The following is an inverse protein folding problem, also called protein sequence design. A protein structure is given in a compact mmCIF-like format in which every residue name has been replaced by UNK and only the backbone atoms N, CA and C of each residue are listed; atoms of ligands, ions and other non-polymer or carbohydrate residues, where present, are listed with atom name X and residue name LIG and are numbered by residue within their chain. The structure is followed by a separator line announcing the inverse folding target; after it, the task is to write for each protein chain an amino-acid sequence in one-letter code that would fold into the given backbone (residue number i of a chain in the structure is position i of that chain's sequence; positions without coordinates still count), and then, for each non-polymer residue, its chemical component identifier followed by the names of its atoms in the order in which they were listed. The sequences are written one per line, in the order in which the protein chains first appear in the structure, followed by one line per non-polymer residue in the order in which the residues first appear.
data_IF_244274821388
#
_entry.id   IF_244274821388
#
_cell.length_a   1.000
_cell.length_b   1.000
_cell.length_c   1.000
_cell.angle_alpha   90.00
_cell.angle_beta   90.00
_cell.angle_gamma   90.00
#
_symmetry.space_group_name_H-M   'P 1'
#
loop_
_entity.id
_entity.type
_entity.pdbx_description
1 polymer ?
#
# COMPACT_ATOMS: atom_id res chain seq x y z
N UNK A 1 -14.67 -27.76 59.06
CA UNK A 1 -13.65 -26.35 58.99
C UNK A 1 -12.65 -27.90 58.13
N UNK A 2 -12.75 -26.98 57.13
CA UNK A 2 -11.24 -27.24 56.00
C UNK A 2 -10.01 -26.06 55.58
N UNK A 3 -9.01 -26.12 55.66
CA UNK A 3 -8.48 -25.01 55.90
C UNK A 3 -7.75 -25.49 54.22
N UNK A 4 -8.04 -24.19 53.45
CA UNK A 4 -7.29 -24.29 52.27
C UNK A 4 -5.83 -23.76 51.79
N UNK A 5 -5.08 -24.32 51.77
CA UNK A 5 -3.77 -24.09 51.61
C UNK A 5 -3.45 -23.57 50.56
N UNK A 6 -3.21 -22.19 50.14
CA UNK A 6 -2.95 -21.29 48.68
C UNK A 6 -1.41 -21.40 48.72
N UNK A 7 -1.15 -21.55 47.35
CA UNK A 7 0.44 -21.68 47.17
C UNK A 7 0.59 -20.24 46.14
N UNK A 8 1.50 -19.16 46.96
CA UNK A 8 1.88 -18.23 46.12
C UNK A 8 2.55 -18.01 45.43
N UNK A 9 2.59 -17.10 43.86
CA UNK A 9 2.73 -17.02 42.56
C UNK A 9 4.28 -16.86 42.83
N UNK A 10 5.20 -17.09 41.75
CA UNK A 10 6.72 -17.13 41.32
C UNK A 10 6.94 -15.42 40.98
N UNK A 11 8.35 -14.82 41.55
CA UNK A 11 8.62 -13.36 41.57
C UNK A 11 9.24 -13.62 40.00
N UNK A 12 8.79 -11.76 39.41
CA UNK A 12 9.78 -11.83 37.79
C UNK A 12 11.01 -12.07 38.34
N UNK A 13 11.66 -12.49 36.67
CA UNK A 13 13.10 -11.95 36.72
C UNK A 13 13.52 -10.51 36.69
N UNK A 14 14.53 -10.13 37.24
CA UNK A 14 15.22 -9.25 36.60
C UNK A 14 15.91 -8.89 35.15
N UNK A 15 15.75 -7.68 34.64
CA UNK A 15 16.22 -7.82 33.51
C UNK A 15 17.93 -7.53 33.76
N UNK A 16 18.71 -7.88 32.50
CA UNK A 16 20.40 -7.73 32.30
C UNK A 16 20.51 -6.50 32.66
N UNK A 17 22.09 -5.83 32.84
CA UNK A 17 22.44 -4.64 32.92
C UNK A 17 22.33 -4.22 31.47
N UNK A 18 22.54 -2.88 31.10
CA UNK A 18 22.80 -2.19 29.66
C UNK A 18 24.42 -1.79 29.52
N UNK A 19 25.09 -2.56 29.03
CA UNK A 19 26.09 -2.45 28.27
C UNK A 19 26.09 -0.95 27.73
N UNK A 20 26.65 0.28 27.36
CA UNK A 20 26.90 0.77 26.48
C UNK A 20 28.53 1.59 26.64
N UNK A 21 28.42 1.98 24.87
CA UNK A 21 30.08 1.88 24.15
C UNK A 21 30.46 3.28 24.28
N UNK A 22 31.75 3.53 25.08
CA UNK A 22 32.03 4.64 25.06
C UNK A 22 32.66 5.67 23.58
N UNK A 23 32.96 6.93 23.49
CA UNK A 23 32.95 7.92 22.66
C UNK A 23 34.36 7.04 21.84
N UNK A 24 35.01 7.60 20.50
CA UNK A 24 35.79 8.10 20.28
C UNK A 24 35.73 9.17 18.85
N UNK A 25 36.95 9.82 19.13
CA UNK A 25 37.04 11.25 18.05
C UNK A 25 37.59 10.76 17.35
N UNK A 26 37.84 11.47 15.90
CA UNK A 26 38.93 11.71 14.74
C UNK A 26 38.10 12.08 13.27
N UNK A 27 38.30 12.91 12.66
CA UNK A 27 39.59 14.40 12.78
C UNK A 27 39.27 15.20 11.84
N UNK A 28 39.53 16.53 11.70
CA UNK A 28 39.19 18.13 10.70
C UNK A 28 40.71 17.83 9.70
N UNK A 29 39.76 18.29 8.36
CA UNK A 29 40.86 18.57 7.73
C UNK A 29 40.09 19.76 6.42
N UNK A 30 39.59 21.06 6.13
CA UNK A 30 40.56 21.64 5.52
C UNK A 30 41.39 20.99 3.97
N UNK A 31 41.22 21.84 2.66
CA UNK A 31 40.80 22.77 2.04
C UNK A 31 40.93 22.48 0.74
N UNK A 32 40.63 23.05 -0.26
CA UNK A 32 39.74 24.52 -0.61
C UNK A 32 39.59 24.87 -1.86
N UNK A 33 38.41 26.02 -1.68
CA UNK A 33 38.17 26.79 -3.28
C UNK A 33 38.69 27.12 -4.53
N UNK A 34 37.91 27.48 -5.52
CA UNK A 34 37.79 28.75 -6.97
C UNK A 34 37.84 27.30 -8.31
N UNK A 35 37.33 28.19 -9.29
CA UNK A 35 36.19 29.50 -9.15
C UNK A 35 37.03 29.79 -11.35
N UNK A 36 36.20 30.51 -11.94
CA UNK A 36 36.39 30.72 -12.92
C UNK A 36 36.69 29.58 -14.49
N UNK A 37 35.89 29.92 -15.58
CA UNK A 37 35.18 30.89 -15.99
C UNK A 37 34.49 30.52 -17.56
N UNK A 38 33.54 31.45 -17.68
CA UNK A 38 33.46 31.49 -19.23
C UNK A 38 33.68 32.88 -19.90
N UNK A 39 33.65 32.49 -21.57
CA UNK A 39 33.22 33.25 -22.80
C UNK A 39 31.88 33.46 -23.57
N UNK A 40 30.56 33.90 -23.46
CA UNK A 40 30.52 35.00 -24.06
C UNK A 40 30.00 34.96 -25.63
N UNK A 41 28.48 35.47 -25.72
CA UNK A 41 28.53 36.22 -26.78
C UNK A 41 28.60 35.23 -28.24
N UNK A 42 27.64 35.41 -28.90
CA UNK A 42 26.18 36.16 -29.51
C UNK A 42 25.97 35.74 -30.62
N UNK A 43 24.49 35.22 -30.77
CA UNK A 43 23.59 35.79 -32.26
C UNK A 43 22.08 36.01 -31.98
N UNK A 44 21.17 37.12 -32.05
CA UNK A 44 20.07 37.04 -32.21
C UNK A 44 19.57 36.84 -33.87
N UNK A 45 17.97 36.19 -33.84
CA UNK A 45 17.59 36.41 -35.15
C UNK A 45 16.37 36.00 -34.70
N UNK A 46 15.42 36.54 -35.41
CA UNK A 46 13.68 36.04 -35.40
C UNK A 46 13.43 36.71 -37.01
N UNK A 47 12.08 36.45 -37.40
CA UNK A 47 11.71 34.98 -37.00
C UNK A 47 11.34 34.53 -38.51
N UNK A 48 10.95 33.32 -38.65
CA UNK A 48 10.24 32.38 -39.82
C UNK A 48 9.22 31.60 -39.50
N UNK A 49 7.72 32.12 -39.83
CA UNK A 49 6.65 31.63 -39.29
C UNK A 49 6.36 29.90 -40.02
N UNK A 50 6.60 28.73 -39.33
CA UNK A 50 6.13 27.71 -40.05
C UNK A 50 5.08 26.87 -38.68
N UNK A 51 3.80 26.91 -39.49
CA UNK A 51 3.27 26.31 -38.45
C UNK A 51 3.56 24.88 -38.47
N UNK A 52 3.46 24.13 -37.41
CA UNK A 52 3.58 22.89 -37.20
C UNK A 52 2.43 22.39 -36.33
N UNK A 53 1.30 21.75 -36.41
CA UNK A 53 0.31 21.35 -35.94
C UNK A 53 0.40 20.89 -34.12
N UNK A 54 0.21 21.46 -33.36
CA UNK A 54 -0.13 20.90 -31.88
C UNK A 54 -1.42 19.61 -32.16
N UNK A 55 -0.21 18.27 -32.48
CA UNK A 55 -0.56 17.27 -31.43
C UNK A 55 -0.40 16.87 -30.23
N UNK A 56 -1.70 17.62 -29.34
CA UNK A 56 -1.67 17.46 -28.20
C UNK A 56 -1.48 15.95 -27.69
N UNK A 57 -0.27 16.27 -26.73
CA UNK A 57 0.04 14.86 -26.38
C UNK A 57 -1.22 15.28 -24.70
N UNK A 58 -2.22 14.31 -24.88
CA UNK A 58 -2.68 14.03 -23.72
C UNK A 58 -1.78 13.45 -23.03
N UNK A 59 -1.30 14.31 -21.82
CA UNK A 59 -0.63 13.21 -20.62
C UNK A 59 -1.84 12.77 -20.03
N UNK A 60 -1.24 11.58 -20.37
CA UNK A 60 -2.05 10.33 -20.29
C UNK A 60 -1.75 10.48 -18.38
N UNK A 61 -2.76 10.84 -17.54
CA UNK A 61 -2.86 11.54 -16.05
C UNK A 61 -2.67 10.18 -15.14
N UNK A 62 -1.49 9.97 -15.29
CA UNK A 62 -1.18 8.22 -14.03
C UNK A 62 -1.80 8.59 -12.96
N UNK A 63 -2.86 7.67 -12.84
CA UNK A 63 -3.91 8.04 -12.13
C UNK A 63 -3.29 7.13 -10.85
N UNK A 64 -3.13 8.17 -9.70
CA UNK A 64 -2.42 7.96 -8.59
C UNK A 64 -3.42 7.14 -8.02
N UNK A 65 -2.54 6.28 -6.41
CA UNK A 65 -3.48 5.08 -5.93
C UNK A 65 -4.72 5.84 -5.45
N UNK A 66 -5.68 5.03 -5.50
CA UNK A 66 -7.45 5.75 -4.88
C UNK A 66 -7.83 4.81 -4.67
N UNK A 67 -9.36 5.26 -3.69
CA UNK A 67 -10.13 4.53 -3.56
C UNK A 67 -11.37 4.64 -4.41
N UNK A 68 -11.66 3.59 -5.04
CA UNK A 68 -12.90 2.73 -5.61
C UNK A 68 -13.65 2.83 -4.86
N UNK A 69 -15.11 3.62 -4.46
CA UNK A 69 -16.50 3.35 -4.55
C UNK A 69 -17.08 1.78 -5.06
N UNK A 70 -17.61 1.07 -4.95
CA UNK A 70 -17.91 0.05 -5.73
C UNK A 70 -19.54 0.60 -5.45
N UNK A 71 -19.92 0.72 -4.77
CA UNK A 71 -21.73 0.84 -4.24
C UNK A 71 -21.49 1.81 -2.91
N UNK A 72 -22.39 2.77 -3.09
CA UNK A 72 -22.86 3.48 -1.80
C UNK A 72 -24.19 4.06 -1.75
N UNK A 73 -25.03 3.49 -0.45
CA UNK A 73 -26.52 3.72 -0.01
C UNK A 73 -26.68 4.19 0.99
N UNK A 74 -27.79 5.55 0.92
CA UNK A 74 -28.16 6.14 2.09
C UNK A 74 -30.02 6.17 2.23
N UNK A 75 -30.27 5.67 3.85
CA UNK A 75 -31.63 5.52 4.46
C UNK A 75 -31.71 4.42 4.99
N UNK A 76 -32.74 3.74 4.86
CA UNK A 76 -33.52 3.23 5.96
C UNK A 76 -34.58 2.01 5.80
N UNK A 77 -34.31 1.12 5.99
CA UNK A 77 -34.86 0.02 5.68
C UNK A 77 -34.80 -0.29 3.89
N UNK A 78 -35.95 -0.32 3.54
CA UNK A 78 -36.27 -0.37 2.10
C UNK A 78 -35.88 0.45 1.14
N UNK A 79 -36.08 2.05 1.82
CA UNK A 79 -36.35 3.04 1.18
C UNK A 79 -34.56 3.32 1.48
N UNK A 80 -33.85 3.24 0.18
CA UNK A 80 -32.15 4.25 -0.10
C UNK A 80 -32.27 4.99 -1.22
N UNK A 81 -31.38 5.77 -1.19
CA UNK A 81 -30.68 6.63 -2.22
C UNK A 81 -29.36 6.20 -2.48
N UNK A 82 -29.14 6.30 -4.01
CA UNK A 82 -27.93 5.66 -4.13
C UNK A 82 -27.07 7.41 -3.88
N UNK A 83 -25.98 6.63 -3.54
CA UNK A 83 -24.93 7.89 -3.66
C UNK A 83 -23.46 7.60 -3.57
N UNK A 84 -23.72 6.32 -4.52
CA UNK A 84 -22.23 6.20 -5.09
C UNK A 84 -21.13 7.04 -5.35
N UNK A 85 -21.69 7.82 -6.70
CA UNK A 85 -20.98 9.19 -7.42
C UNK A 85 -20.35 10.20 -6.25
N UNK A 86 -21.63 10.42 -5.56
CA UNK A 86 -21.21 11.46 -4.25
C UNK A 86 -20.22 11.49 -3.53
N UNK A 87 -20.43 9.75 -2.53
CA UNK A 87 -19.27 8.93 -1.89
C UNK A 87 -18.28 8.87 -2.63
N UNK A 88 -17.76 8.64 -4.23
CA UNK A 88 -16.73 8.65 -4.72
C UNK A 88 -15.73 10.01 -5.29
N UNK A 89 -16.82 11.05 -5.28
CA UNK A 89 -16.19 12.23 -5.75
C UNK A 89 -15.44 13.01 -4.39
N UNK A 90 -16.27 12.61 -2.91
CA UNK A 90 -15.60 13.25 -2.04
C UNK A 90 -14.18 12.00 -1.56
N UNK A 91 -14.06 10.95 -1.74
CA UNK A 91 -12.99 10.63 -2.05
C UNK A 91 -11.64 10.93 -3.08
N UNK A 92 -12.29 11.64 -3.62
CA UNK A 92 -11.01 12.08 -5.17
C UNK A 92 -10.87 13.51 -4.80
N UNK A 93 -11.87 13.86 -3.88
CA UNK A 93 -11.66 15.77 -3.67
C UNK A 93 -10.69 15.28 -2.17
N UNK A 94 -10.48 14.67 -1.62
CA UNK A 94 -9.82 14.18 -0.63
C UNK A 94 -8.13 13.42 -0.96
N UNK A 95 -8.08 13.68 -2.23
CA UNK A 95 -6.93 13.42 -2.82
C UNK A 95 -7.24 11.99 -2.96
N UNK A 96 -8.19 11.02 -3.20
CA UNK A 96 -7.99 9.55 -3.79
C UNK A 96 -7.88 8.57 -2.71
N UNK A 97 -7.21 9.18 -1.17
CA UNK A 97 -7.16 7.88 -0.30
C UNK A 97 -7.72 8.23 1.06
N UNK A 98 -8.65 9.11 1.14
CA UNK A 98 -9.36 10.14 1.99
C UNK A 98 -10.77 9.89 2.21
N UNK A 99 -11.47 8.98 3.00
CA UNK A 99 -13.16 9.37 3.41
C UNK A 99 -12.97 10.06 4.92
N UNK A 100 -12.85 11.49 5.36
CA UNK A 100 -13.01 11.91 6.69
C UNK A 100 -13.92 13.02 6.01
N UNK A 101 -15.79 12.68 7.10
CA UNK A 101 -16.87 13.17 7.02
C UNK A 101 -17.72 13.49 7.99
N UNK A 102 -18.74 14.08 7.79
CA UNK A 102 -19.93 14.15 8.98
C UNK A 102 -19.01 14.19 10.47
N UNK A 103 -20.39 14.45 11.15
CA UNK A 103 -19.79 14.29 13.12
C UNK A 103 -19.30 15.21 13.59
N UNK A 104 -18.94 17.08 12.58
CA UNK A 104 -18.50 17.71 12.84
C UNK A 104 -19.54 18.61 13.36
N UNK A 105 -19.64 19.01 14.92
CA UNK A 105 -20.31 19.79 15.61
C UNK A 105 -20.34 21.22 14.88
N UNK A 106 -20.08 21.46 13.36
CA UNK A 106 -19.90 23.34 12.73
C UNK A 106 -20.48 22.77 11.23
N UNK A 107 -20.35 24.60 10.96
CA UNK A 107 -20.74 24.80 9.21
C UNK A 107 -19.75 24.29 8.22
N UNK A 108 -19.53 22.59 8.51
CA UNK A 108 -18.75 22.39 7.30
C UNK A 108 -19.61 22.12 6.04
N UNK A 109 -19.45 22.12 4.84
CA UNK A 109 -20.73 21.71 3.52
C UNK A 109 -21.16 20.25 3.60
N UNK A 110 -20.27 19.34 4.49
CA UNK A 110 -20.47 18.20 4.21
C UNK A 110 -20.87 17.55 6.14
N UNK A 111 -21.53 18.80 6.38
CA UNK A 111 -21.48 18.75 8.44
C UNK A 111 -22.50 17.41 8.81
N UNK A 112 -23.64 17.07 8.26
CA UNK A 112 -24.57 15.96 8.48
C UNK A 112 -24.87 15.72 6.91
N UNK A 113 -25.27 14.13 6.86
CA UNK A 113 -25.73 13.22 5.71
C UNK A 113 -26.83 13.99 4.79
N UNK A 114 -27.93 14.50 5.76
CA UNK A 114 -29.20 14.69 4.86
C UNK A 114 -28.81 16.11 4.09
N UNK A 115 -27.93 16.94 4.70
CA UNK A 115 -27.37 17.83 3.42
C UNK A 115 -26.77 18.05 2.45
N UNK A 116 -26.18 16.54 2.32
CA UNK A 116 -25.12 15.82 0.99
C UNK A 116 -25.87 14.76 0.44
N UNK A 117 -27.18 14.36 0.88
CA UNK A 117 -27.25 13.23 0.11
C UNK A 117 -28.91 13.21 -0.15
N UNK A 118 -29.52 14.51 0.70
CA UNK A 118 -30.37 14.46 0.71
C UNK A 118 -31.68 13.36 2.07
N UNK A 119 -32.70 13.58 2.44
CA UNK A 119 -33.31 12.91 3.37
C UNK A 119 -34.55 11.86 2.28
N UNK A 120 -33.92 10.71 1.86
CA UNK A 120 -34.71 9.73 1.53
C UNK A 120 -36.16 9.25 2.36
N UNK A 121 -35.75 9.39 3.58
CA UNK A 121 -37.18 9.04 4.51
C UNK A 121 -36.96 10.14 5.88
N UNK A 122 -37.87 10.77 5.68
CA UNK A 122 -37.77 11.63 6.94
C UNK A 122 -38.90 11.62 7.96
N UNK A 123 -38.06 11.82 9.28
CA UNK A 123 -38.10 11.11 10.46
C UNK A 123 -38.12 9.56 11.00
N UNK A 124 -37.12 9.39 10.54
CA UNK A 124 -36.52 8.29 10.69
C UNK A 124 -34.80 7.74 10.61
N UNK A 125 -34.35 7.57 11.39
CA UNK A 125 -32.89 7.00 11.43
C UNK A 125 -32.65 6.47 10.36
N UNK A 126 -31.51 7.04 9.28
CA UNK A 126 -30.81 6.52 8.50
C UNK A 126 -29.37 6.11 8.50
N UNK A 127 -28.79 5.19 7.66
CA UNK A 127 -27.70 4.66 7.71
C UNK A 127 -26.87 4.92 5.85
N UNK A 128 -25.71 4.96 6.08
CA UNK A 128 -24.54 4.77 5.05
C UNK A 128 -24.18 3.32 5.16
N UNK A 129 -24.64 2.82 3.79
CA UNK A 129 -23.89 1.57 3.68
C UNK A 129 -22.91 1.77 1.87
N UNK A 130 -22.03 1.39 2.60
CA UNK A 130 -21.10 1.27 1.10
C UNK A 130 -20.09 0.52 1.20
N UNK A 131 -19.23 0.00 -0.22
CA UNK A 131 -18.01 -0.60 -0.07
C UNK A 131 -17.32 -0.51 -0.70
N UNK A 132 -16.19 -0.25 -0.52
CA UNK A 132 -15.21 0.56 -1.66
C UNK A 132 -13.87 -1.12 -1.40
N UNK A 133 -12.74 -0.51 -2.87
CA UNK A 133 -11.28 -0.99 -2.36
C UNK A 133 -10.79 0.19 -2.38
N UNK A 134 -8.93 -0.12 -2.08
CA UNK A 134 -8.10 0.81 -2.55
C UNK A 134 -7.26 0.18 -3.54
N UNK A 135 -6.69 0.75 -5.08
CA UNK A 135 -6.38 0.64 -5.86
C UNK A 135 -5.03 1.11 -5.94
N UNK A 136 -3.73 0.08 -5.93
CA UNK A 136 -2.66 0.75 -5.80
C UNK A 136 -2.46 0.88 -7.40
N UNK A 137 -1.89 1.89 -8.02
CA UNK A 137 -1.57 2.22 -9.51
C UNK A 137 -0.03 1.58 -9.73
N UNK A 138 1.06 1.69 -8.61
CA UNK A 138 2.41 1.51 -9.13
C UNK A 138 2.83 -0.20 -9.05
N UNK A 139 2.88 -0.31 -10.23
CA UNK A 139 3.84 -1.46 -10.55
C UNK A 139 5.14 -1.79 -9.90
N UNK A 140 5.48 -2.31 -8.92
CA UNK A 140 6.60 -3.18 -8.67
C UNK A 140 6.92 -4.13 -9.09
N UNK A 141 8.77 -4.33 -8.88
CA UNK A 141 9.54 -5.13 -9.51
C UNK A 141 10.19 -5.46 -8.31
N UNK A 142 10.10 -6.66 -7.58
CA UNK A 142 11.28 -7.31 -6.59
C UNK A 142 12.22 -8.45 -7.00
N UNK A 143 13.54 -8.67 -7.43
CA UNK A 143 13.89 -9.91 -7.56
C UNK A 143 14.43 -10.69 -6.11
N UNK A 144 14.51 -11.69 -5.92
CA UNK A 144 15.22 -12.62 -5.01
C UNK A 144 16.00 -13.37 -5.61
N UNK A 145 17.58 -13.65 -5.09
CA UNK A 145 18.44 -14.93 -5.84
C UNK A 145 18.01 -15.84 -5.14
N UNK A 146 18.07 -17.25 -6.08
CA UNK A 146 17.51 -18.50 -5.83
C UNK A 146 17.76 -18.92 -4.29
N UNK A 147 16.88 -19.86 -3.81
CA UNK A 147 16.47 -20.16 -2.63
C UNK A 147 16.94 -19.38 -1.36
N UNK A 148 16.85 -17.97 -1.52
CA UNK A 148 16.68 -17.00 -0.72
C UNK A 148 15.62 -16.55 -0.47
N UNK A 149 15.12 -16.61 1.01
CA UNK A 149 13.43 -16.38 1.74
C UNK A 149 13.16 -14.60 1.18
N UNK A 150 11.88 -15.42 0.36
CA UNK A 150 11.02 -14.50 -0.16
C UNK A 150 10.01 -14.21 0.95
N UNK A 151 10.01 -12.37 1.09
CA UNK A 151 9.00 -11.88 2.40
C UNK A 151 8.35 -10.64 1.64
N UNK A 152 7.11 -10.93 0.37
CA UNK A 152 6.42 -10.04 -0.49
C UNK A 152 5.12 -10.12 1.07
N UNK A 153 5.22 -8.99 1.76
CA UNK A 153 3.97 -8.38 2.83
C UNK A 153 3.82 -7.16 2.54
N UNK A 154 2.93 -6.74 2.67
CA UNK A 154 2.66 -5.15 3.25
C UNK A 154 3.67 -4.52 4.34
N UNK A 155 3.65 -5.35 5.66
CA UNK A 155 4.34 -5.46 6.62
C UNK A 155 6.08 -5.07 6.24
N UNK A 156 6.66 -6.08 5.61
CA UNK A 156 7.68 -6.43 5.55
C UNK A 156 7.94 -4.91 4.30
N UNK A 157 7.41 -4.47 3.14
CA UNK A 157 7.62 -3.47 2.38
C UNK A 157 7.71 -2.09 3.28
N UNK A 158 6.95 -2.29 3.86
CA UNK A 158 6.37 -0.83 4.35
C UNK A 158 7.72 -0.40 5.67
N UNK A 159 8.05 -1.02 6.38
CA UNK A 159 9.25 -1.51 7.35
C UNK A 159 10.62 -1.16 6.37
N UNK A 160 10.72 -1.72 5.00
CA UNK A 160 12.00 -1.72 4.61
C UNK A 160 12.01 0.13 3.74
N UNK A 161 10.84 0.04 3.19
CA UNK A 161 10.32 1.64 2.70
C UNK A 161 10.62 2.89 3.05
N UNK A 162 9.82 2.84 4.77
CA UNK A 162 9.42 3.58 5.71
C UNK A 162 10.32 3.63 6.80
N UNK A 163 10.75 2.48 7.11
CA UNK A 163 11.88 2.76 8.20
C UNK A 163 11.13 2.66 9.81
N UNK A 164 9.53 2.41 9.84
CA UNK A 164 8.89 2.02 10.82
C UNK A 164 7.72 0.77 10.66
N UNK A 165 6.94 0.82 11.96
CA UNK A 165 5.84 0.00 12.00
C UNK A 165 4.43 0.43 10.40
N UNK A 166 4.30 -0.25 10.06
CA UNK A 166 2.57 -0.10 9.07
C UNK A 166 1.46 0.97 10.07
N UNK A 167 0.92 1.43 9.26
CA UNK A 167 -0.54 1.74 9.95
C UNK A 167 -1.41 0.50 10.12
N UNK A 168 -2.23 0.62 10.64
CA UNK A 168 -3.52 -0.69 10.94
C UNK A 168 -4.14 -1.09 9.74
N UNK A 169 -4.55 -0.08 9.00
CA UNK A 169 -5.01 -0.12 7.41
C UNK A 169 -4.69 -1.66 6.56
N UNK A 170 -2.85 -0.98 7.37
CA UNK A 170 -2.30 -2.28 6.07
C UNK A 170 -2.12 -3.67 5.99
N UNK A 171 -2.68 -3.85 7.34
CA UNK A 171 -3.61 -5.31 7.57
C UNK A 171 -5.05 -5.81 6.03
N UNK A 172 -5.46 -4.69 5.60
CA UNK A 172 -6.97 -4.78 5.04
C UNK A 172 -6.30 -4.68 3.33
N UNK A 173 -4.72 -4.63 2.98
CA UNK A 173 -4.45 -5.01 1.57
C UNK A 173 -3.65 -5.85 1.50
N UNK A 174 -3.60 -6.74 0.25
CA UNK A 174 -3.60 -7.45 -0.48
C UNK A 174 -2.26 -7.47 -1.50
N UNK A 175 -1.73 -8.40 -1.74
CA UNK A 175 -0.61 -8.15 -2.92
C UNK A 175 -1.29 -9.07 -4.02
N UNK A 176 -1.13 -8.10 -5.51
CA UNK A 176 -1.62 -8.77 -6.49
C UNK A 176 -0.71 -8.99 -7.51
N UNK A 177 0.22 -10.57 -7.53
CA UNK A 177 1.05 -10.69 -8.06
C UNK A 177 0.29 -10.43 -9.14
N UNK A 178 1.14 -9.81 -10.44
CA UNK A 178 0.65 -9.50 -12.34
C UNK A 178 1.91 -10.85 -13.21
N UNK A 179 2.90 -10.82 -12.67
CA UNK A 179 3.42 -11.63 -13.18
C UNK A 179 5.18 -11.79 -12.84
N UNK A 180 4.96 -12.98 -12.99
CA UNK A 180 6.45 -13.51 -12.12
C UNK A 180 7.13 -14.58 -13.10
N UNK A 181 8.74 -14.40 -12.95
CA UNK A 181 9.36 -14.97 -13.78
C UNK A 181 10.56 -15.63 -12.89
N UNK A 182 10.73 -16.91 -13.08
CA UNK A 182 12.09 -17.64 -12.21
C UNK A 182 13.47 -18.22 -13.31
N UNK A 183 14.61 -17.72 -13.54
CA UNK A 183 15.63 -18.54 -14.22
C UNK A 183 16.62 -17.63 -14.40
N UNK A 184 17.37 -17.37 -15.88
CA UNK A 184 18.69 -16.68 -16.03
C UNK A 184 18.98 -16.75 -17.66
N UNK A 185 18.98 -15.25 -18.04
CA UNK A 185 18.97 -14.68 -19.65
C UNK A 185 17.43 -15.35 -19.89
N UNK A 186 17.63 -15.91 -20.84
CA UNK A 186 17.21 -16.18 -21.94
C UNK A 186 16.01 -17.85 -21.49
N UNK A 187 16.68 -18.32 -20.10
CA UNK A 187 16.31 -19.16 -20.22
C UNK A 187 15.52 -19.10 -18.52
N UNK A 188 14.25 -19.15 -18.77
CA UNK A 188 13.42 -18.54 -17.90
C UNK A 188 12.06 -19.49 -17.58
N UNK A 189 11.05 -19.68 -16.62
CA UNK A 189 9.72 -20.29 -16.55
C UNK A 189 8.91 -19.17 -15.98
N UNK A 190 7.59 -18.96 -16.70
CA UNK A 190 6.58 -18.40 -15.85
C UNK A 190 5.97 -18.62 -15.20
N UNK A 191 5.97 -18.17 -13.77
CA UNK A 191 5.70 -18.95 -11.89
C UNK A 191 4.54 -18.37 -11.72
N UNK A 192 4.00 -17.70 -12.45
CA UNK A 192 2.65 -16.76 -11.81
C UNK A 192 1.82 -17.24 -11.43
N UNK A 193 1.19 -17.82 -12.36
CA UNK A 193 0.27 -19.22 -11.50
C UNK A 193 0.58 -20.34 -10.27
N UNK A 194 1.37 -20.57 -10.12
CA UNK A 194 2.72 -21.31 -8.92
C UNK A 194 2.50 -20.15 -7.74
N UNK A 195 3.11 -19.00 -8.42
CA UNK A 195 3.18 -17.63 -6.99
C UNK A 195 1.87 -17.26 -6.37
N UNK A 196 0.79 -17.11 -7.22
CA UNK A 196 -0.81 -17.07 -7.10
C UNK A 196 -1.64 -18.12 -5.99
N UNK A 197 -1.27 -19.49 -6.47
CA UNK A 197 -1.33 -20.23 -6.20
C UNK A 197 -1.11 -20.68 -4.30
N UNK A 198 0.27 -20.58 -4.17
CA UNK A 198 1.12 -20.04 -2.93
C UNK A 198 0.69 -18.93 -2.06
N UNK A 199 0.16 -17.50 -2.81
CA UNK A 199 -0.03 -16.29 -2.23
C UNK A 199 -2.01 -16.97 -1.49
N UNK A 200 -2.14 -17.38 -2.38
CA UNK A 200 -4.13 -18.19 -1.93
C UNK A 200 -3.95 -19.00 -1.18
N UNK A 201 -3.12 -20.08 -1.08
CA UNK A 201 -2.51 -20.54 0.19
C UNK A 201 -2.31 -20.39 1.27
N UNK A 202 -1.83 -18.70 1.28
CA UNK A 202 -1.46 -17.83 2.70
C UNK A 202 -2.50 -16.79 2.77
N UNK A 203 -3.84 -17.03 2.61
CA UNK A 203 -5.20 -16.17 2.66
C UNK A 203 -4.67 -14.71 1.78
N UNK A 204 -3.85 -14.72 0.57
CA UNK A 204 -3.71 -13.31 -0.30
C UNK A 204 -3.33 -12.15 0.32
N UNK A 205 -3.07 -12.28 1.14
CA UNK A 205 -2.65 -10.72 1.63
C UNK A 205 -0.68 -10.74 1.86
N UNK A 206 -0.29 -11.45 1.06
CA UNK A 206 1.28 -11.10 1.22
C UNK A 206 2.14 -12.85 1.30
N UNK A 207 2.96 -12.79 0.63
CA UNK A 207 3.67 -14.18 0.45
C UNK A 207 4.87 -14.13 0.85
N UNK A 208 4.99 -14.89 2.08
CA UNK A 208 6.20 -15.48 2.66
C UNK A 208 6.52 -17.42 2.52
N UNK A 209 7.78 -17.19 1.65
CA UNK A 209 8.25 -18.71 0.87
C UNK A 209 10.09 -18.84 1.24
N UNK A 210 10.02 -19.89 0.58
CA UNK A 210 11.36 -20.30 0.50
C UNK A 210 12.61 -20.09 1.46
N UNK A 211 13.40 -20.37 1.13
CA UNK A 211 14.78 -20.27 2.53
C UNK A 211 14.17 -21.37 3.61
N UNK A 212 14.44 -22.03 3.47
CA UNK A 212 13.70 -23.51 5.12
C UNK A 212 14.35 -24.32 4.23
N UNK A 213 15.06 -24.96 5.28
CA UNK A 213 15.61 -26.84 5.05
C UNK A 213 14.08 -27.92 5.31
N UNK A 214 12.66 -27.39 5.85
CA UNK A 214 11.78 -28.38 5.60
C UNK A 214 10.19 -27.35 5.38
N UNK A 215 9.40 -28.79 4.96
CA UNK A 215 8.22 -28.28 4.23
C UNK A 215 7.74 -26.82 4.66
N UNK A 216 6.41 -26.49 4.33
CA UNK A 216 5.91 -26.39 3.03
C UNK A 216 6.75 -26.70 1.53
N UNK A 217 7.89 -25.19 1.31
CA UNK A 217 8.05 -24.44 0.56
C UNK A 217 9.66 -24.27 0.61
N UNK A 218 10.31 -25.58 -0.30
CA UNK A 218 11.89 -25.90 -0.03
C UNK A 218 12.51 -24.76 -0.90
N UNK A 219 13.38 -25.58 -1.48
CA UNK A 219 14.15 -24.43 -2.68
C UNK A 219 13.30 -24.32 -3.83
N UNK A 220 13.55 -23.12 -4.82
CA UNK A 220 12.92 -22.68 -5.47
C UNK A 220 13.10 -23.73 -7.00
N UNK A 221 13.89 -24.54 -7.03
CA UNK A 221 13.44 -25.62 -8.01
C UNK A 221 12.73 -26.81 -7.91
N UNK A 222 12.30 -26.74 -6.50
CA UNK A 222 11.51 -27.82 -6.37
C UNK A 222 10.10 -27.51 -6.23
N UNK A 223 9.92 -25.74 -6.38
CA UNK A 223 8.22 -25.62 -6.63
C UNK A 223 8.23 -24.75 -8.42
N UNK A 224 9.38 -24.71 -9.02
CA UNK A 224 9.25 -23.85 -10.14
C UNK A 224 9.83 -25.04 -11.22
N UNK A 225 10.44 -25.85 -11.22
CA UNK A 225 11.53 -26.72 -11.77
C UNK A 225 12.91 -26.06 -12.45
N UNK A 226 13.85 -26.50 -12.71
CA UNK A 226 15.27 -25.62 -12.99
C UNK A 226 15.36 -25.27 -14.39
N UNK A 227 15.22 -24.32 -15.40
CA UNK A 227 15.28 -23.69 -16.11
C UNK A 227 16.18 -23.43 -16.81
N UNK A 228 17.59 -23.83 -15.63
CA UNK A 228 18.87 -23.61 -16.56
C UNK A 228 19.81 -24.17 -15.22
N UNK A 229 19.77 -25.43 -15.21
CA UNK A 229 20.76 -26.44 -14.82
C UNK A 229 22.51 -26.54 -14.21
N UNK A 230 22.64 -25.50 -13.42
CA UNK A 230 24.23 -25.57 -13.25
C UNK A 230 23.83 -23.98 -13.05
N UNK A 231 22.92 -23.15 -13.33
CA UNK A 231 23.09 -21.45 -13.43
C UNK A 231 22.39 -21.20 -11.85
N UNK A 232 23.03 -20.06 -11.44
CA UNK A 232 22.58 -18.86 -10.24
C UNK A 232 21.13 -18.58 -10.58
N UNK A 233 20.04 -18.84 -10.05
CA UNK A 233 18.31 -18.32 -10.68
C UNK A 233 18.08 -16.80 -10.10
N UNK A 234 17.36 -16.31 -10.76
CA UNK A 234 16.63 -14.96 -10.57
C UNK A 234 15.30 -15.43 -10.02
N UNK A 235 14.15 -15.00 -9.44
CA UNK A 235 12.79 -15.04 -8.94
C UNK A 235 12.73 -13.42 -9.57
N UNK A 236 12.02 -13.14 -10.47
CA UNK A 236 11.48 -11.61 -10.45
C UNK A 236 9.75 -12.09 -10.60
N UNK A 237 9.46 -10.67 -9.89
CA UNK A 237 7.97 -10.52 -9.54
C UNK A 237 7.58 -8.92 -9.66
N UNK A 238 6.69 -9.34 -10.45
CA UNK A 238 5.80 -7.78 -10.99
C UNK A 238 4.31 -8.32 -10.03
N UNK A 239 4.18 -7.04 -9.30
CA UNK A 239 2.98 -6.94 -8.02
C UNK A 239 2.72 -5.58 -8.43
N UNK A 240 1.18 -5.30 -7.62
CA UNK A 240 0.55 -4.19 -6.68
C UNK A 240 0.11 -4.48 -5.43
N UNK A 241 -0.12 -3.60 -4.87
CA UNK A 241 -1.14 -3.68 -3.87
C UNK A 241 -2.55 -3.30 -3.92
N UNK A 242 -3.35 -3.85 -3.23
CA UNK A 242 -4.46 -3.49 -3.21
C UNK A 242 -5.66 -3.95 -2.23
N UNK A 243 -6.91 -3.48 -1.75
CA UNK A 243 -7.70 -4.38 -0.72
C UNK A 243 -8.54 -5.26 -1.76
N UNK A 244 -9.36 -6.05 -1.03
CA UNK A 244 -10.58 -6.42 -1.60
C UNK A 244 -11.26 -5.55 -1.50
N UNK A 245 -12.34 -6.11 -1.93
CA UNK A 245 -13.31 -5.27 -1.63
C UNK A 245 -14.22 -5.31 -0.13
N UNK A 246 -14.04 -3.67 0.51
CA UNK A 246 -14.58 -3.69 1.45
C UNK A 246 -15.67 -3.62 2.26
N UNK A 247 -16.52 -3.65 2.93
CA UNK A 247 -18.14 -3.10 3.29
C UNK A 247 -17.75 -2.25 4.89
N UNK A 248 -18.10 -1.33 4.69
CA UNK A 248 -18.91 0.09 5.99
C UNK A 248 -19.97 0.16 5.62
N UNK A 249 -20.68 0.19 7.26
CA UNK A 249 -22.02 0.80 7.84
C UNK A 249 -21.62 1.89 8.53
N UNK A 250 -22.55 2.84 8.40
CA UNK A 250 -22.08 4.50 9.18
C UNK A 250 -23.38 4.90 9.64
N UNK A 251 -23.84 5.02 11.08
CA UNK A 251 -25.13 5.77 11.06
C UNK A 251 -25.93 7.36 10.91
N UNK A 252 -26.48 7.48 10.33
CA UNK A 252 -26.51 8.76 10.08
C UNK A 252 -26.07 10.22 11.24
N UNK A 253 -24.89 10.33 10.50
CA UNK A 253 -24.17 11.94 11.14
C UNK A 253 -23.48 11.50 12.28
N UNK A 254 -22.84 10.12 11.67
CA UNK A 254 -21.69 9.28 12.61
C UNK A 254 -20.75 9.63 11.96
N UNK A 255 -19.25 10.27 12.86
CA UNK A 255 -18.13 10.32 11.74
C UNK A 255 -17.33 9.14 10.86
N UNK A 256 -17.78 9.28 9.83
CA UNK A 256 -16.69 8.55 9.27
C UNK A 256 -15.17 8.96 9.04
N UNK A 257 -14.08 7.92 8.97
CA UNK A 257 -12.85 8.46 8.68
C UNK A 257 -11.93 7.00 8.64
N UNK A 258 -11.50 7.47 7.21
CA UNK A 258 -10.81 6.13 6.97
C UNK A 258 -9.98 7.31 6.14
N UNK A 259 -8.26 6.45 5.84
CA UNK A 259 -6.93 7.08 5.20
C UNK A 259 -6.01 6.30 5.23
N UNK A 260 -5.73 5.70 4.04
CA UNK A 260 -4.77 5.08 3.57
C UNK A 260 -3.50 5.99 3.13
N UNK A 261 -3.63 7.15 3.21
CA UNK A 261 -2.64 7.86 2.68
C UNK A 261 -0.96 7.62 3.30
N UNK A 262 -1.08 7.17 4.83
CA UNK A 262 0.00 7.15 5.15
C UNK A 262 1.07 5.44 4.43
N UNK A 263 0.25 4.88 3.78
CA UNK A 263 0.70 3.90 1.99
C UNK A 263 0.77 4.12 0.94
N UNK A 264 0.65 5.64 0.66
CA UNK A 264 0.64 5.98 -0.55
C UNK A 264 2.02 5.87 -1.16
N UNK A 265 3.24 5.75 -0.71
CA UNK A 265 4.47 5.66 -1.33
C UNK A 265 4.55 3.99 -1.72
N UNK A 266 3.80 3.15 -1.37
CA UNK A 266 3.55 1.66 -1.81
C UNK A 266 2.88 1.59 -2.47
N UNK A 267 1.52 1.90 -2.55
CA UNK A 267 -0.02 2.05 -3.29
C UNK A 267 0.64 2.74 -4.78
#
# INVERSE_FOLDING_TARGET
MQQSTAVPPPRPKNPPPIEGPFSRQAASSSESRSSFSSPSLSAVSHPSSARNDGVGAEEEKKEGPRMRVARASYGAGTVLADVTDTLQRMADEAGGLTLDAFGYKGLRPNGCMNALFGDPVPGRDKQLLFSYEILGCRLHLITTPEDKKLKLTMEHMYRKVMGGSPPDEAKLVAVEILKATYGRGNNVHDVTLILRDMLAEQGGRGLVAFGYKVKPNGCMNKAFGDPCPGEDKTLAIEYRWRTSLLAHAVDEDKKLSLSFEKMRPLL
#
